data_IF_331249942250
#
_entry.id   IF_331249942250
#
_cell.length_a   1.000
_cell.length_b   1.000
_cell.length_c   1.000
_cell.angle_alpha   90.00
_cell.angle_beta   90.00
_cell.angle_gamma   90.00
#
_symmetry.space_group_name_H-M   'P 1'
#
loop_
_entity.id
_entity.type
_entity.pdbx_description
1 polymer ?
#
# COMPACT_ATOMS: atom_id res chain seq x y z
N UNK A 1 -6.97 46.05 0.71
CA UNK A 1 -6.58 44.91 -0.31
C UNK A 1 -6.73 43.32 0.71
N UNK A 2 -8.39 42.97 0.33
CA UNK A 2 -8.93 41.75 1.09
C UNK A 2 -8.40 40.97 0.32
N UNK A 3 -7.72 39.62 1.35
CA UNK A 3 -7.88 38.31 0.68
C UNK A 3 -9.03 37.66 1.87
N UNK A 4 -9.60 36.85 0.86
CA UNK A 4 -10.68 36.23 1.91
C UNK A 4 -9.92 34.93 1.93
N UNK A 5 -10.47 34.19 3.06
CA UNK A 5 -9.88 32.81 3.33
C UNK A 5 -9.59 31.77 2.29
N UNK A 6 -8.63 30.98 2.95
CA UNK A 6 -9.00 29.66 2.62
C UNK A 6 -8.62 28.66 3.72
N UNK A 7 -9.29 27.95 4.87
CA UNK A 7 -8.96 27.15 5.23
C UNK A 7 -8.82 25.71 4.43
N UNK A 8 -7.79 25.60 4.22
CA UNK A 8 -7.78 24.23 3.86
C UNK A 8 -7.79 23.26 4.60
N UNK A 9 -8.62 22.12 4.72
CA UNK A 9 -8.79 21.10 5.08
C UNK A 9 -8.04 19.98 4.63
N UNK A 10 -7.02 19.42 4.58
CA UNK A 10 -6.52 18.78 4.46
C UNK A 10 -5.99 17.67 4.41
N UNK A 11 -6.85 17.33 5.53
CA UNK A 11 -7.28 16.17 6.61
C UNK A 11 -7.56 14.39 6.44
N UNK A 12 -7.96 14.35 4.87
CA UNK A 12 -8.70 12.89 4.90
C UNK A 12 -8.25 12.08 3.76
N UNK A 13 -6.95 12.13 3.65
CA UNK A 13 -6.25 10.83 2.73
C UNK A 13 -4.93 10.16 3.28
N UNK A 14 -4.22 11.32 4.32
CA UNK A 14 -3.26 10.55 5.08
C UNK A 14 -2.74 9.50 5.69
N UNK A 15 -4.51 9.11 6.64
CA UNK A 15 -4.63 8.19 7.12
C UNK A 15 -5.50 7.20 7.11
N UNK A 16 -5.71 5.76 6.60
CA UNK A 16 -6.84 5.05 6.10
C UNK A 16 -6.91 3.63 6.71
N UNK A 17 -8.02 2.73 6.69
CA UNK A 17 -8.05 1.01 7.41
C UNK A 17 -8.20 0.55 5.74
N UNK A 18 -7.74 -0.29 6.03
CA UNK A 18 -7.21 -1.51 5.39
C UNK A 18 -7.91 -2.69 5.74
N UNK A 19 -9.17 -3.49 5.33
CA UNK A 19 -9.32 -4.55 5.67
C UNK A 19 -8.70 -5.76 4.32
N UNK A 20 -8.54 -6.73 4.92
CA UNK A 20 -7.54 -7.75 4.44
C UNK A 20 -8.68 -8.63 3.97
N UNK A 21 -8.81 -9.10 3.39
CA UNK A 21 -9.87 -9.91 2.38
C UNK A 21 -8.86 -11.47 1.85
N UNK A 22 -8.22 -11.39 1.18
CA UNK A 22 -7.20 -12.76 0.60
C UNK A 22 -6.28 -13.27 1.81
N UNK A 23 -5.45 -13.95 1.44
CA UNK A 23 -4.69 -14.72 2.19
C UNK A 23 -2.76 -14.74 2.06
N UNK A 24 -2.45 -13.71 0.70
CA UNK A 24 -1.26 -13.99 0.34
C UNK A 24 -0.13 -13.34 1.31
N UNK A 25 -0.73 -12.63 2.61
CA UNK A 25 -0.20 -12.13 3.59
C UNK A 25 -0.13 -12.80 4.97
N UNK A 26 -0.81 -14.28 4.86
CA UNK A 26 -0.54 -15.16 6.07
C UNK A 26 0.21 -15.42 6.08
N UNK A 27 0.84 -15.79 7.54
CA UNK A 27 0.07 -15.35 8.66
C UNK A 27 0.47 -14.06 9.27
N UNK A 28 1.20 -13.13 8.40
CA UNK A 28 1.14 -11.48 8.77
C UNK A 28 0.25 -10.83 9.18
N UNK A 29 -0.28 -10.86 7.75
CA UNK A 29 -1.82 -9.92 7.50
C UNK A 29 -2.82 -11.11 7.64
N UNK A 30 -4.01 -11.48 8.60
CA UNK A 30 -4.55 -11.90 8.76
C UNK A 30 -6.13 -11.48 7.80
N UNK A 31 -6.93 -12.48 7.08
CA UNK A 31 -7.83 -12.45 6.56
C UNK A 31 -9.28 -11.38 7.78
N UNK A 32 -9.85 -11.02 7.32
CA UNK A 32 -11.05 -10.02 8.30
C UNK A 32 -10.53 -9.34 9.10
N UNK A 33 -9.18 -9.34 9.37
CA UNK A 33 -8.74 -7.70 10.21
C UNK A 33 -8.50 -6.36 9.53
N UNK A 34 -8.62 -5.66 10.17
CA UNK A 34 -8.34 -4.13 9.94
C UNK A 34 -7.14 -4.03 10.18
N UNK A 35 -6.26 -3.07 9.36
CA UNK A 35 -5.14 -2.06 9.35
C UNK A 35 -5.19 -0.87 9.28
N UNK A 36 -4.30 -0.36 9.94
CA UNK A 36 -3.90 1.30 9.43
C UNK A 36 -2.71 1.45 8.53
N UNK A 37 -3.26 2.28 7.73
CA UNK A 37 -2.57 2.21 6.25
C UNK A 37 -2.11 4.00 6.59
N UNK A 38 -0.54 4.24 6.32
CA UNK A 38 -0.59 5.80 5.86
C UNK A 38 0.32 6.23 4.55
N UNK A 39 0.11 7.29 4.08
CA UNK A 39 0.79 7.75 2.31
C UNK A 39 1.98 8.47 2.56
N UNK A 40 2.31 9.21 3.60
CA UNK A 40 2.91 10.24 3.59
C UNK A 40 4.98 9.64 4.27
N UNK A 41 4.63 8.77 4.23
CA UNK A 41 6.27 7.28 4.65
C UNK A 41 6.54 6.82 3.56
N UNK A 42 8.37 7.20 3.42
CA UNK A 42 9.15 6.44 2.04
C UNK A 42 8.93 5.10 2.87
N UNK A 43 8.83 4.56 1.37
CA UNK A 43 8.40 2.74 1.22
C UNK A 43 10.49 2.06 1.63
N UNK A 44 10.05 1.21 2.37
CA UNK A 44 11.19 0.54 2.16
C UNK A 44 11.14 -1.19 2.26
N UNK A 45 12.06 -1.59 1.77
CA UNK A 45 12.17 -3.06 2.50
C UNK A 45 11.76 -3.97 3.60
N UNK A 46 10.25 -4.63 3.08
CA UNK A 46 9.82 -5.38 4.30
C UNK A 46 8.62 -4.93 4.48
N UNK A 47 8.48 -3.69 4.58
CA UNK A 47 7.27 -2.52 4.43
C UNK A 47 6.18 -3.46 4.01
N UNK A 48 4.88 -3.23 4.37
CA UNK A 48 3.67 -3.80 3.72
C UNK A 48 2.82 -2.19 3.15
N UNK A 49 2.40 -2.47 1.66
CA UNK A 49 2.58 -1.24 0.93
C UNK A 49 0.98 -1.95 0.19
N UNK A 50 0.10 -0.78 0.18
CA UNK A 50 -1.16 -1.10 -0.28
C UNK A 50 -1.03 -0.19 -1.54
N UNK A 51 -1.25 -1.33 -2.86
CA UNK A 51 -1.50 -0.39 -3.85
C UNK A 51 -2.57 -0.62 -4.77
N UNK A 52 -2.80 -0.15 -6.26
CA UNK A 52 -3.56 -1.06 -7.38
C UNK A 52 -2.52 -1.80 -7.93
N UNK A 53 -3.81 -2.65 -8.75
CA UNK A 53 -2.38 -3.94 -9.12
C UNK A 53 -2.22 -2.81 -10.71
N UNK A 54 -0.50 -3.11 -10.81
CA UNK A 54 -0.20 -2.37 -12.52
C UNK A 54 -1.22 -2.97 -13.87
N UNK A 55 -1.75 -3.77 -13.75
CA UNK A 55 -2.21 -4.24 -14.41
C UNK A 55 -4.16 -4.27 -14.98
N UNK A 56 -4.63 -4.15 -13.55
CA UNK A 56 -6.21 -3.87 -13.26
C UNK A 56 -6.03 -2.67 -12.22
N UNK A 57 -6.42 -1.69 -12.76
CA UNK A 57 -6.39 -0.53 -11.43
C UNK A 57 -7.66 -0.23 -10.87
N UNK A 58 -8.49 -1.61 -10.82
CA UNK A 58 -9.80 -1.99 -10.01
C UNK A 58 -9.65 -3.00 -8.73
N UNK A 59 -8.38 -3.66 -8.77
CA UNK A 59 -7.88 -4.39 -8.13
C UNK A 59 -6.94 -3.52 -6.70
N UNK A 60 -7.12 -3.72 -5.51
CA UNK A 60 -6.51 -3.06 -4.52
C UNK A 60 -5.80 -4.68 -4.07
N UNK A 61 -4.43 -4.72 -3.95
CA UNK A 61 -3.98 -5.42 -3.15
C UNK A 61 -2.52 -4.91 -2.02
N UNK A 62 -2.41 -5.81 -1.19
CA UNK A 62 -1.40 -5.38 -0.02
C UNK A 62 -0.23 -6.39 -0.36
N UNK A 63 0.83 -5.98 -0.40
CA UNK A 63 1.83 -7.19 -0.58
C UNK A 63 3.38 -6.62 0.19
N UNK A 64 3.94 -7.42 0.70
CA UNK A 64 5.62 -6.80 1.18
C UNK A 64 6.59 -6.57 0.51
N UNK A 65 7.20 -5.25 0.43
CA UNK A 65 8.08 -4.88 -0.29
C UNK A 65 9.19 -6.11 -0.26
N UNK A 66 9.68 -6.72 -1.60
CA UNK A 66 11.10 -7.47 -1.85
C UNK A 66 12.51 -6.41 -1.48
N UNK A 67 11.84 -5.64 -2.66
CA UNK A 67 13.07 -4.62 -3.20
C UNK A 67 12.44 -3.03 -3.63
N UNK A 68 13.71 -1.93 -3.96
CA UNK A 68 12.84 -1.02 -4.17
C UNK A 68 13.89 -0.34 -5.24
N UNK A 69 13.05 -0.10 -5.67
CA UNK A 69 14.24 0.70 -7.50
C UNK A 69 13.45 2.20 -7.91
N UNK A 70 14.09 3.38 -7.17
CA UNK A 70 14.03 4.57 -6.97
C UNK A 70 12.68 4.58 -6.32
N UNK A 71 11.46 4.81 -7.28
CA UNK A 71 10.23 5.33 -7.01
C UNK A 71 8.84 4.19 -7.57
N UNK A 72 9.94 2.95 -7.79
CA UNK A 72 9.36 1.69 -7.88
C UNK A 72 9.77 0.44 -6.85
N UNK A 73 8.38 -0.25 -6.83
CA UNK A 73 8.87 -1.57 -5.50
C UNK A 73 8.45 -3.11 -6.31
N UNK A 74 9.42 -3.66 -6.18
CA UNK A 74 9.24 -5.31 -6.36
C UNK A 74 8.44 -5.63 -5.12
N UNK A 75 7.83 -6.04 -5.39
CA UNK A 75 6.24 -7.03 -4.26
C UNK A 75 6.50 -8.50 -4.03
N UNK A 76 6.34 -9.06 -2.98
CA UNK A 76 5.79 -10.25 -2.78
C UNK A 76 5.15 -10.81 -2.23
N UNK A 77 4.83 -12.00 -2.34
CA UNK A 77 3.94 -13.35 -1.26
C UNK A 77 4.78 -13.78 -0.59
N UNK A 78 3.60 -13.81 0.46
CA UNK A 78 4.13 -14.57 1.54
C UNK A 78 3.97 -16.48 1.69
N UNK A 79 2.99 -16.69 0.72
CA UNK A 79 2.48 -18.08 0.10
C UNK A 79 2.68 -18.37 -1.16
N UNK A 80 2.81 -19.85 -1.37
CA UNK A 80 3.37 -19.97 -2.69
C UNK A 80 2.75 -19.90 -3.63
N UNK A 81 1.15 -19.46 -3.57
CA UNK A 81 0.10 -19.31 -4.79
C UNK A 81 -0.39 -18.18 -4.75
N UNK A 82 0.09 -16.98 -3.92
CA UNK A 82 0.06 -15.74 -3.91
C UNK A 82 0.75 -14.80 -4.94
N UNK A 83 -0.04 -13.80 -5.74
CA UNK A 83 0.56 -13.29 -6.80
C UNK A 83 1.67 -12.52 -6.40
N UNK A 84 2.68 -12.13 -7.07
CA UNK A 84 3.86 -11.36 -6.65
C UNK A 84 4.21 -10.11 -8.10
N UNK A 85 5.31 -9.44 -8.10
CA UNK A 85 5.60 -8.28 -8.66
C UNK A 85 5.91 -9.52 -10.09
N UNK A 86 6.42 -10.58 -10.27
CA UNK A 86 6.82 -11.73 -11.14
C UNK A 86 5.36 -11.65 -11.73
N UNK A 87 4.05 -11.66 -11.45
CA UNK A 87 2.87 -11.71 -12.14
C UNK A 87 2.56 -10.37 -12.92
N UNK A 88 3.09 -9.18 -11.88
CA UNK A 88 1.81 -8.21 -12.86
C UNK A 88 3.41 -7.10 -12.86
N UNK A 89 4.29 -6.96 -12.68
CA UNK A 89 5.24 -5.87 -12.33
C UNK A 89 5.70 -5.49 -11.25
N UNK A 90 6.17 -3.62 -11.67
CA UNK A 90 6.71 -2.95 -10.42
C UNK A 90 5.74 -2.47 -10.22
N UNK A 91 5.28 -2.12 -8.92
CA UNK A 91 4.83 -1.02 -8.33
C UNK A 91 5.12 0.43 -8.43
N UNK A 92 4.36 0.81 -9.17
CA UNK A 92 5.26 2.58 -9.23
C UNK A 92 4.68 3.30 -8.90
N UNK A 93 4.81 4.57 -8.73
CA UNK A 93 3.70 5.64 -7.77
C UNK A 93 2.78 6.05 -7.84
N UNK A 94 2.33 5.97 -9.15
CA UNK A 94 0.84 6.13 -9.55
C UNK A 94 -0.13 5.42 -9.43
N UNK A 95 0.27 3.99 -8.59
CA UNK A 95 -0.41 2.56 -8.03
C UNK A 95 -0.05 2.97 -6.79
N UNK A 96 0.36 3.39 -5.88
CA UNK A 96 0.90 3.48 -3.94
C UNK A 96 -0.42 4.29 -3.74
N UNK A 97 -1.07 3.70 -2.45
CA UNK A 97 -1.61 4.17 -1.73
C UNK A 97 -1.32 4.53 -0.28
N UNK A 98 -0.84 3.48 0.31
CA UNK A 98 0.31 3.88 1.29
C UNK A 98 0.57 2.61 1.99
N UNK A 99 1.70 3.31 3.22
CA UNK A 99 1.97 2.06 3.80
C UNK A 99 1.43 1.55 5.09
N UNK A 100 1.09 -0.24 5.70
CA UNK A 100 0.74 -0.35 6.47
C UNK A 100 1.32 0.34 7.74
N UNK A 101 0.93 0.77 8.76
CA UNK A 101 1.58 1.06 9.96
C UNK A 101 1.21 0.19 10.62
N UNK A 102 2.39 -0.74 11.09
CA UNK A 102 2.82 -1.46 12.09
C UNK A 102 3.28 -0.63 13.82
N UNK A 103 2.83 -1.22 14.63
CA UNK A 103 3.12 -0.47 15.72
C UNK A 103 4.17 -1.51 15.83
N UNK A 104 5.88 -1.09 16.07
CA UNK A 104 6.95 -1.72 16.77
C UNK A 104 6.18 -2.30 17.79
#
# INVERSE_FOLDING_TARGET
MHIKKLLIHYFSTVLFRVRITGESMWPVLVPGKTYLAINLLRVRKGDFIVFKNPKNQDEVFVKRVKETYGDRYAVESLVSWGNASEDFGLVGHGQFLGILWKSR
#
